data_IF_502249265174
#
_entry.id   IF_502249265174
#
_cell.length_a   1.000
_cell.length_b   1.000
_cell.length_c   1.000
_cell.angle_alpha   90.00
_cell.angle_beta   90.00
_cell.angle_gamma   90.00
#
_symmetry.space_group_name_H-M   'P 1'
#
loop_
_entity.id
_entity.type
_entity.pdbx_description
1 polymer ?
#
# COMPACT_ATOMS: atom_id res chain seq x y z
N UNK A 1 4.88 -8.15 17.82
CA UNK A 1 5.32 -6.42 18.02
C UNK A 1 4.44 -6.28 18.90
N UNK A 2 4.96 -5.21 19.96
CA UNK A 2 3.92 -5.13 21.17
C UNK A 2 2.66 -4.26 20.56
N UNK A 3 1.65 -4.09 21.13
CA UNK A 3 0.64 -3.55 20.92
C UNK A 3 0.17 -2.36 20.96
N UNK A 4 1.81 -1.77 21.03
CA UNK A 4 1.78 -0.38 21.89
C UNK A 4 2.49 0.79 20.90
N UNK A 5 3.33 0.11 19.44
CA UNK A 5 4.05 0.75 18.85
C UNK A 5 3.56 2.15 17.42
N UNK A 6 2.38 1.51 17.63
CA UNK A 6 1.19 2.69 16.64
C UNK A 6 0.56 3.18 16.81
N UNK A 7 0.24 3.72 18.37
CA UNK A 7 -1.08 4.65 18.90
C UNK A 7 -1.40 5.48 18.01
N UNK A 8 -0.53 6.43 17.66
CA UNK A 8 -1.23 7.55 16.36
C UNK A 8 -1.85 6.72 15.62
N UNK A 9 -1.36 5.85 15.01
CA UNK A 9 -2.62 5.23 13.40
C UNK A 9 -3.52 4.44 14.59
N UNK A 10 -3.61 4.13 15.47
CA UNK A 10 -4.76 3.36 16.17
C UNK A 10 -5.89 4.73 16.11
N UNK A 11 -5.27 5.82 17.02
CA UNK A 11 -6.22 6.88 16.65
C UNK A 11 -6.35 7.58 16.38
N UNK A 12 -6.11 7.86 15.26
CA UNK A 12 -6.56 8.12 13.42
C UNK A 12 -7.79 7.03 13.25
N UNK A 13 -7.43 5.82 13.28
CA UNK A 13 -8.10 4.91 12.18
C UNK A 13 -9.29 4.91 13.23
N UNK A 14 -9.62 5.00 14.35
CA UNK A 14 -10.37 5.30 15.68
C UNK A 14 -11.42 7.22 14.88
N UNK A 15 -10.71 7.78 14.86
CA UNK A 15 -11.60 8.82 14.22
C UNK A 15 -12.39 9.00 13.22
N UNK A 16 -11.36 8.20 12.31
CA UNK A 16 -11.95 8.20 10.88
C UNK A 16 -13.45 6.57 11.17
N UNK A 17 -13.01 5.48 12.05
CA UNK A 17 -14.16 4.78 11.98
C UNK A 17 -15.60 5.47 12.68
N UNK A 18 -15.02 6.38 13.57
CA UNK A 18 -16.02 7.25 14.21
C UNK A 18 -16.76 8.52 13.27
N UNK A 19 -16.24 9.02 12.39
CA UNK A 19 -16.34 10.02 11.74
C UNK A 19 -16.77 10.00 10.19
N UNK A 20 -15.86 9.59 9.59
CA UNK A 20 -16.21 8.72 7.96
C UNK A 20 -15.71 7.96 7.87
N UNK A 21 -16.72 6.40 8.29
CA UNK A 21 -15.76 5.24 7.62
C UNK A 21 -15.37 4.56 6.70
N UNK A 22 -16.59 5.18 5.70
CA UNK A 22 -16.12 4.57 4.31
C UNK A 22 -14.58 5.59 4.05
N UNK A 23 -13.79 6.11 4.54
CA UNK A 23 -12.50 6.29 4.48
C UNK A 23 -11.46 5.02 4.84
N UNK A 24 -12.22 4.47 5.59
CA UNK A 24 -11.39 3.41 5.87
C UNK A 24 -11.15 1.81 4.54
N UNK A 25 -12.48 2.04 3.43
CA UNK A 25 -12.17 1.29 2.49
C UNK A 25 -11.48 1.55 1.35
N UNK A 26 -10.89 0.30 0.89
CA UNK A 26 -9.80 0.26 -0.39
C UNK A 26 -10.91 0.96 -1.34
N UNK A 27 -10.22 1.56 -2.08
CA UNK A 27 -10.71 1.34 -3.64
C UNK A 27 -11.07 0.17 -4.54
N UNK A 28 -10.05 -0.35 -3.98
CA UNK A 28 -10.26 -2.25 -4.78
C UNK A 28 -9.62 -2.82 -3.68
N UNK A 29 -9.82 -4.20 -3.97
CA UNK A 29 -9.76 -5.29 -3.15
C UNK A 29 -9.60 -6.34 -3.90
N UNK A 30 -7.85 -7.22 -3.78
CA UNK A 30 -7.65 -8.41 -4.11
C UNK A 30 -7.57 -9.67 -3.49
N UNK A 31 -7.25 -10.72 -3.54
CA UNK A 31 -7.09 -11.68 -2.23
C UNK A 31 -5.23 -11.57 -1.63
N UNK A 32 -4.36 -11.70 -2.99
CA UNK A 32 -2.92 -11.38 -2.72
C UNK A 32 -2.43 -10.29 -3.70
N UNK A 33 -1.06 -9.99 -3.81
CA UNK A 33 -0.50 -8.85 -5.21
C UNK A 33 -0.75 -9.95 -5.98
N UNK A 34 -0.25 -10.66 -6.42
CA UNK A 34 -0.45 -11.98 -7.83
C UNK A 34 -1.38 -11.44 -8.68
N UNK A 35 -2.43 -11.44 -8.75
CA UNK A 35 -3.20 -10.97 -9.90
C UNK A 35 -3.72 -9.67 -9.33
N UNK A 36 -3.37 -8.65 -9.05
CA UNK A 36 -2.66 -7.15 -9.64
C UNK A 36 -2.83 -7.19 -11.00
N UNK A 37 -4.02 -6.63 -11.16
CA UNK A 37 -4.15 -6.21 -13.28
C UNK A 37 -3.39 -5.25 -13.43
N UNK A 38 -3.14 -5.25 -14.84
CA UNK A 38 -2.15 -4.19 -15.51
C UNK A 38 -3.17 -3.86 -17.20
N UNK A 39 -3.41 -2.80 -17.22
CA UNK A 39 -2.88 -1.25 -16.32
C UNK A 39 -3.76 -1.34 -15.43
N UNK A 40 -3.24 -0.71 -13.94
CA UNK A 40 -3.61 -0.51 -12.96
C UNK A 40 -4.95 0.50 -12.90
N UNK A 41 -4.87 1.63 -13.63
CA UNK A 41 -5.13 2.94 -13.97
C UNK A 41 -6.67 2.10 -14.80
N UNK A 42 -6.76 0.94 -15.56
CA UNK A 42 -8.15 0.97 -16.35
C UNK A 42 -9.35 -0.07 -15.17
N UNK A 43 -8.19 -0.50 -14.14
CA UNK A 43 -9.15 -1.24 -13.25
C UNK A 43 -9.71 -0.69 -11.94
N UNK A 44 -8.93 0.55 -11.73
CA UNK A 44 -9.28 1.73 -10.89
C UNK A 44 -10.90 2.14 -10.97
N UNK A 45 -12.10 2.12 -10.17
CA UNK A 45 -13.12 3.48 -10.11
C UNK A 45 -12.47 4.87 -11.10
N UNK A 46 -13.65 5.34 -12.13
CA UNK A 46 -14.10 6.21 -13.01
C UNK A 46 -13.67 7.62 -12.04
N UNK A 47 -12.74 8.51 -12.40
CA UNK A 47 -12.50 9.62 -11.94
C UNK A 47 -14.06 10.84 -11.65
N UNK A 48 -14.76 10.47 -12.45
CA UNK A 48 -15.69 11.11 -12.96
C UNK A 48 -17.31 10.34 -13.59
N UNK A 49 -18.11 10.67 -13.85
CA UNK A 49 -19.73 10.36 -14.27
C UNK A 49 -19.46 9.97 -15.78
N UNK A 50 -18.65 10.84 -16.56
CA UNK A 50 -17.98 10.43 -17.71
C UNK A 50 -17.40 8.96 -18.05
N UNK A 51 -16.77 8.62 -16.69
CA UNK A 51 -16.06 7.06 -17.02
C UNK A 51 -14.62 7.57 -17.37
N UNK A 52 -14.15 8.42 -17.26
CA UNK A 52 -12.64 8.83 -17.40
C UNK A 52 -11.84 7.95 -16.31
N UNK A 53 -10.95 7.21 -16.97
CA UNK A 53 -9.96 6.28 -15.84
C UNK A 53 -8.50 7.27 -15.57
N UNK A 54 -7.95 7.01 -13.89
CA UNK A 54 -7.12 7.27 -13.24
C UNK A 54 -5.94 7.07 -14.53
N UNK A 55 -4.83 8.19 -14.44
CA UNK A 55 -3.62 7.53 -14.77
C UNK A 55 -3.08 7.18 -13.66
N UNK A 56 -2.27 6.39 -13.85
CA UNK A 56 -1.44 5.68 -12.63
C UNK A 56 0.18 5.56 -13.06
N UNK A 57 0.91 6.37 -12.66
CA UNK A 57 2.28 6.64 -13.00
C UNK A 57 3.34 6.19 -11.60
N UNK A 58 2.84 5.93 -10.36
CA UNK A 58 3.30 5.67 -9.02
C UNK A 58 2.40 4.41 -8.38
N UNK A 59 3.39 3.41 -8.09
CA UNK A 59 3.26 2.42 -7.14
C UNK A 59 4.08 2.75 -5.65
N UNK A 60 2.72 2.47 -4.84
CA UNK A 60 3.86 2.20 -3.76
C UNK A 60 3.05 0.44 -2.90
N UNK A 61 4.41 -0.09 -3.23
CA UNK A 61 4.30 -1.45 -2.17
C UNK A 61 4.48 -1.72 -0.79
N UNK A 62 3.51 -2.32 0.16
CA UNK A 62 3.74 -2.70 1.39
C UNK A 62 4.46 -3.71 1.33
N UNK A 63 5.81 -4.04 2.23
CA UNK A 63 6.57 -5.23 2.36
C UNK A 63 5.76 -6.36 2.83
N UNK A 64 5.47 -6.52 4.17
CA UNK A 64 5.32 -7.63 5.41
C UNK A 64 3.93 -7.92 4.92
N UNK A 65 3.36 -9.35 4.91
CA UNK A 65 2.51 -9.85 4.66
C UNK A 65 2.02 -9.24 2.81
N UNK A 66 2.49 -8.51 1.81
CA UNK A 66 2.28 -8.01 0.48
C UNK A 66 3.32 -9.21 -0.25
N UNK A 67 4.37 -8.45 -0.35
CA UNK A 67 5.61 -8.63 -1.25
C UNK A 67 6.22 -10.03 -0.61
N UNK A 68 6.12 -10.65 0.97
CA UNK A 68 6.86 -11.29 1.64
C UNK A 68 6.27 -11.75 2.98
N UNK A 69 6.26 -13.24 2.96
CA UNK A 69 5.60 -13.22 5.13
C UNK A 69 6.23 -12.29 5.22
N UNK A 70 5.48 -12.17 6.82
CA UNK A 70 5.41 -11.02 8.11
C UNK A 70 6.88 -11.61 8.77
N UNK A 71 7.65 -10.38 8.90
CA UNK A 71 9.17 -10.12 9.08
C UNK A 71 9.83 -11.38 9.05
N UNK A 72 10.00 -11.29 7.22
CA UNK A 72 10.84 -11.88 6.35
C UNK A 72 11.34 -11.10 4.96
N UNK A 73 12.54 -11.34 4.30
CA UNK A 73 13.08 -10.91 3.28
C UNK A 73 12.74 -12.04 2.74
N UNK A 74 11.95 -13.00 2.75
CA UNK A 74 12.05 -14.26 1.93
C UNK A 74 10.91 -14.08 0.77
N UNK A 75 11.85 -13.75 -0.25
CA UNK A 75 10.88 -13.66 -1.44
C UNK A 75 10.33 -14.92 -2.25
N UNK A 76 9.14 -15.19 -2.41
CA UNK A 76 9.18 -16.45 -3.14
C UNK A 76 9.28 -16.20 -4.59
N UNK A 77 9.47 -16.80 -6.00
CA UNK A 77 9.54 -16.50 -6.95
C UNK A 77 8.33 -15.79 -7.90
N UNK A 78 7.16 -16.16 -7.53
CA UNK A 78 6.13 -16.11 -8.24
C UNK A 78 5.73 -14.38 -7.53
N UNK A 79 6.07 -14.07 -6.73
CA UNK A 79 5.90 -12.59 -6.38
C UNK A 79 7.35 -11.97 -7.03
N UNK A 80 8.74 -12.20 -7.56
CA UNK A 80 9.57 -11.44 -7.87
C UNK A 80 8.62 -11.25 -9.45
N UNK A 81 8.67 -12.30 -10.22
CA UNK A 81 8.03 -12.32 -11.46
C UNK A 81 7.10 -11.53 -11.63
N UNK A 82 6.02 -11.47 -10.49
CA UNK A 82 4.90 -9.95 -10.24
C UNK A 82 5.46 -9.02 -10.54
N UNK A 83 6.72 -8.20 -9.37
CA UNK A 83 7.10 -7.18 -9.55
C UNK A 83 8.13 -6.81 -10.69
N UNK A 84 8.71 -7.99 -11.55
CA UNK A 84 9.46 -7.33 -12.68
C UNK A 84 8.24 -7.53 -13.54
N UNK A 85 7.11 -8.31 -13.79
CA UNK A 85 5.75 -7.53 -14.77
C UNK A 85 5.32 -5.97 -14.29
N UNK A 86 5.47 -5.86 -13.33
CA UNK A 86 5.42 -4.39 -12.90
C UNK A 86 6.08 -3.33 -13.20
N UNK A 87 7.50 -3.97 -13.37
CA UNK A 87 8.73 -3.01 -13.72
C UNK A 87 8.31 -2.45 -15.28
N UNK A 88 8.27 -3.97 -16.18
CA UNK A 88 8.11 -3.32 -17.39
C UNK A 88 6.79 -2.93 -17.82
N UNK A 89 6.06 -3.07 -17.02
CA UNK A 89 4.57 -2.33 -17.52
C UNK A 89 4.85 -0.75 -18.14
N UNK A 90 3.56 -0.31 -18.86
CA UNK A 90 4.02 0.68 -19.66
C UNK A 90 3.43 2.11 -18.40
N UNK A 91 2.71 1.65 -17.61
CA UNK A 91 2.71 2.81 -16.06
C UNK A 91 3.73 2.56 -15.66
N UNK A 92 4.89 1.33 -15.44
CA UNK A 92 5.95 2.27 -14.47
C UNK A 92 7.29 1.76 -14.68
N UNK A 93 7.59 1.28 -16.85
CA UNK A 93 8.53 1.22 -16.97
C UNK A 93 9.32 2.66 -17.62
N UNK A 94 8.55 3.86 -17.72
CA UNK A 94 9.62 4.61 -17.97
C UNK A 94 10.11 5.39 -16.68
N UNK A 95 10.36 4.86 -15.94
CA UNK A 95 11.20 5.69 -14.49
C UNK A 95 11.42 5.03 -13.59
N UNK A 96 12.83 4.14 -12.80
CA UNK A 96 13.09 3.84 -12.01
C UNK A 96 12.60 3.49 -11.01
N UNK A 97 12.31 4.67 -10.39
CA UNK A 97 11.71 5.46 -9.47
C UNK A 97 10.47 5.26 -9.17
N UNK A 98 9.71 4.43 -10.56
CA UNK A 98 8.09 4.48 -10.35
C UNK A 98 7.66 3.68 -8.79
N UNK A 99 8.56 2.32 -8.99
CA UNK A 99 7.86 1.61 -7.78
C UNK A 99 8.66 2.09 -6.51
N UNK A 100 7.86 1.93 -5.35
CA UNK A 100 8.29 2.46 -3.92
C UNK A 100 8.15 1.12 -2.96
N UNK A 101 9.19 0.60 -2.39
CA UNK A 101 8.53 -0.08 -1.36
C UNK A 101 8.48 0.82 0.18
N UNK A 102 7.60 0.57 1.07
CA UNK A 102 7.21 1.66 1.99
C UNK A 102 6.74 0.33 2.85
N UNK A 103 7.77 0.35 4.07
CA UNK A 103 7.83 -0.42 5.29
C UNK A 103 8.09 -0.08 6.61
N UNK A 104 7.11 -0.74 7.51
CA UNK A 104 6.93 0.08 8.94
C UNK A 104 8.33 -0.88 9.34
N UNK A 105 9.00 -1.58 8.95
CA UNK A 105 10.16 -1.97 9.08
C UNK A 105 11.47 -1.94 8.66
N UNK A 106 11.63 -2.14 7.38
CA UNK A 106 12.42 -2.25 6.80
C UNK A 106 12.57 -0.45 6.31
N UNK A 107 13.74 -0.16 6.62
CA UNK A 107 14.31 1.21 5.88
C UNK A 107 13.25 2.44 7.27
N UNK A 108 13.03 1.81 8.16
CA UNK A 108 12.92 2.54 9.39
C UNK A 108 14.32 2.61 9.88
N UNK A 109 14.17 4.60 10.74
CA UNK A 109 15.83 4.54 11.01
C UNK A 109 15.93 4.08 12.20
N UNK A 110 15.19 2.97 12.93
CA UNK A 110 15.19 3.03 14.32
C UNK A 110 16.18 1.84 14.56
N UNK A 111 16.86 1.22 13.27
CA UNK A 111 17.73 0.44 14.03
C UNK A 111 18.69 0.03 12.64
N UNK A 112 19.89 -0.27 12.69
CA UNK A 112 20.91 -0.92 11.48
C UNK A 112 20.35 -2.15 11.16
N UNK A 113 19.89 -2.89 11.28
CA UNK A 113 18.91 -4.18 11.38
C UNK A 113 17.87 -3.72 10.25
N UNK A 114 17.01 -2.73 10.45
CA UNK A 114 16.41 -2.36 9.32
C UNK A 114 16.70 -1.79 8.10
N UNK A 115 17.72 -0.87 7.93
CA UNK A 115 18.78 -0.43 7.14
C UNK A 115 19.40 -1.62 6.42
N UNK A 116 20.10 -2.45 6.94
CA UNK A 116 20.35 -3.71 6.61
C UNK A 116 19.35 -4.18 5.56
N UNK A 117 18.44 -4.50 6.39
CA UNK A 117 17.02 -5.63 5.48
C UNK A 117 16.50 -4.07 4.01
N UNK A 118 16.24 -3.41 4.23
CA UNK A 118 15.94 -2.06 3.18
C UNK A 118 17.32 -2.45 1.91
N UNK A 119 18.62 -2.56 2.05
CA UNK A 119 19.59 -2.34 1.24
C UNK A 119 19.86 -4.01 0.86
N UNK A 120 19.22 -5.15 1.30
CA UNK A 120 19.29 -6.95 0.86
C UNK A 120 18.07 -6.57 0.03
N UNK A 121 16.43 -5.71 0.31
CA UNK A 121 15.40 -5.54 -0.54
C UNK A 121 15.76 -5.18 -1.97
N UNK A 122 16.42 -3.96 -1.75
CA UNK A 122 16.83 -2.90 -2.84
C UNK A 122 17.77 -3.88 -4.46
N UNK A 123 18.70 -4.28 -3.31
CA UNK A 123 19.63 -5.76 -3.94
C UNK A 123 18.92 -6.32 -4.73
N UNK A 124 18.10 -7.25 -4.22
CA UNK A 124 17.49 -8.30 -4.57
C UNK A 124 16.25 -7.94 -6.30
N UNK A 125 15.66 -7.13 -5.37
CA UNK A 125 14.82 -6.27 -6.24
C UNK A 125 14.65 -5.19 -7.23
N UNK A 126 15.98 -4.49 -7.03
CA UNK A 126 16.03 -3.69 -7.82
C UNK A 126 15.02 -2.43 -7.84
N UNK A 127 14.51 -2.05 -6.63
CA UNK A 127 13.37 -1.61 -6.17
C UNK A 127 13.36 -0.68 -5.08
N UNK A 128 13.37 0.81 -5.27
CA UNK A 128 14.03 1.44 -4.18
C UNK A 128 12.87 1.39 -2.61
N UNK A 129 13.51 1.52 -1.38
CA UNK A 129 12.62 1.30 -0.12
C UNK A 129 12.98 2.68 0.44
N UNK A 130 11.61 2.85 0.65
CA UNK A 130 11.52 4.36 1.49
C UNK A 130 12.25 4.20 2.58
N UNK A 131 12.89 5.24 3.09
CA UNK A 131 13.73 5.63 4.50
C UNK A 131 13.12 6.29 5.41
N UNK A 132 12.71 5.82 6.22
CA UNK A 132 11.53 6.69 7.18
C UNK A 132 12.13 7.06 8.81
N UNK A 133 11.38 8.40 9.27
CA UNK A 133 12.02 8.55 10.53
C UNK A 133 10.85 7.72 11.15
N UNK A 134 11.42 7.38 13.05
CA UNK A 134 10.47 6.98 13.56
C UNK A 134 9.16 7.28 13.78
N UNK A 135 9.00 8.40 13.95
CA UNK A 135 7.70 9.10 14.01
C UNK A 135 6.78 9.43 12.49
N UNK A 136 7.44 9.02 11.74
CA UNK A 136 6.69 9.10 10.18
C UNK A 136 6.52 7.83 9.60
N UNK A 137 5.99 6.76 10.45
CA UNK A 137 5.59 5.52 9.59
C UNK A 137 4.26 5.24 9.02
N UNK A 138 3.84 4.65 8.35
CA UNK A 138 2.36 4.68 7.96
C UNK A 138 1.91 4.66 9.00
N UNK A 139 0.50 5.13 8.69
CA UNK A 139 0.17 6.00 8.11
C UNK A 139 0.42 7.46 7.35
N UNK A 140 1.31 7.69 8.10
CA UNK A 140 2.13 9.63 8.22
C UNK A 140 3.54 9.54 7.60
N UNK A 141 3.66 8.35 6.61
CA UNK A 141 5.01 8.91 5.96
C UNK A 141 4.20 8.92 3.94
N UNK A 142 3.26 9.80 4.16
CA UNK A 142 2.50 10.29 2.92
C UNK A 142 3.70 11.79 2.25
N UNK A 143 3.53 12.82 3.15
CA UNK A 143 4.77 13.57 2.51
C UNK A 143 6.32 13.05 1.88
N UNK A 144 6.45 12.24 2.82
CA UNK A 144 7.75 11.70 2.49
C UNK A 144 7.63 10.91 1.02
N UNK A 145 6.88 10.10 0.65
CA UNK A 145 6.43 9.44 -0.27
C UNK A 145 6.14 10.79 -1.55
N UNK A 146 5.58 11.29 -1.21
CA UNK A 146 5.00 12.11 -2.21
C UNK A 146 6.24 13.60 -2.75
N UNK A 147 7.15 13.30 -1.82
CA UNK A 147 8.23 14.20 -1.64
C UNK A 147 9.16 13.36 -2.66
N UNK A 148 9.58 12.22 -2.47
CA UNK A 148 10.43 11.27 -3.20
C UNK A 148 9.79 10.84 -4.47
N UNK A 149 8.64 10.90 -5.28
CA UNK A 149 8.18 10.76 -6.39
C UNK A 149 8.38 12.29 -7.22
N UNK A 150 8.11 13.44 -6.34
CA UNK A 150 8.47 14.35 -7.46
C UNK A 150 10.16 14.98 -7.74
N UNK A 151 10.54 14.23 -6.59
CA UNK A 151 12.35 14.72 -6.52
C UNK A 151 12.77 13.47 -7.80
N UNK A 152 12.43 12.46 -8.11
CA UNK A 152 12.75 11.52 -9.24
C UNK A 152 12.15 11.60 -10.13
N UNK A 153 11.00 12.73 -10.44
CA UNK A 153 10.52 13.27 -11.65
C UNK A 153 9.30 11.97 -11.92
N UNK A 154 8.94 11.48 -11.19
CA UNK A 154 7.88 10.21 -11.59
C UNK A 154 6.39 11.32 -11.30
N UNK A 155 6.11 11.79 -10.06
CA UNK A 155 4.90 12.66 -10.38
C UNK A 155 4.53 13.39 -9.37
N UNK A 156 4.55 14.21 -9.16
CA UNK A 156 3.51 15.57 -8.30
C UNK A 156 2.14 15.37 -8.10
N UNK A 157 1.45 14.88 -8.65
CA UNK A 157 0.00 14.64 -8.61
C UNK A 157 -0.16 13.36 -7.41
N UNK A 158 -0.58 13.68 -6.40
CA UNK A 158 -1.10 12.04 -5.55
C UNK A 158 -2.12 11.44 -6.21
N UNK A 159 -3.17 11.52 -7.35
CA UNK A 159 -4.14 10.93 -8.08
C UNK A 159 -3.56 9.88 -9.13
N UNK A 160 -2.28 10.39 -9.57
CA UNK A 160 -1.49 8.93 -10.33
C UNK A 160 -0.78 8.42 -9.38
N UNK A 161 -0.87 7.87 -8.33
CA UNK A 161 -0.26 6.48 -6.80
C UNK A 161 -1.34 6.35 -6.77
N UNK A 162 -0.79 5.16 -6.80
CA UNK A 162 -1.35 3.89 -5.94
C UNK A 162 -0.90 3.25 -5.18
N UNK A 163 -1.32 2.70 -3.47
CA UNK A 163 -0.99 1.86 -2.72
C UNK A 163 -0.88 0.42 -2.57
N UNK A 164 -0.73 -0.45 -2.45
CA UNK A 164 -0.97 -1.47 -2.32
C UNK A 164 -0.67 -1.96 -1.01
N UNK A 165 -1.13 -2.50 -0.04
CA UNK A 165 -1.04 -3.13 0.89
C UNK A 165 -2.15 -4.19 1.60
N UNK A 166 -1.74 -4.38 3.15
CA UNK A 166 -2.85 -5.80 3.35
C UNK A 166 -3.47 -4.96 4.83
N UNK A 167 -3.65 -4.02 5.05
CA UNK A 167 -3.89 -3.03 6.60
C UNK A 167 -4.44 -2.09 6.07
N UNK A 168 -5.84 -1.85 6.26
CA UNK A 168 -6.79 -0.86 6.34
C UNK A 168 -6.45 -0.03 6.97
N UNK A 169 -5.62 -0.24 7.94
CA UNK A 169 -5.57 1.20 9.51
C UNK A 169 -4.04 1.33 8.90
N UNK A 170 -3.15 1.18 7.95
CA UNK A 170 -2.36 1.90 7.35
C UNK A 170 -1.58 2.53 6.07
N UNK A 171 -2.23 1.08 5.38
CA UNK A 171 -1.74 1.18 3.92
C UNK A 171 -3.26 2.22 3.56
N UNK A 172 -4.35 1.37 3.31
CA UNK A 172 -5.67 2.02 2.70
C UNK A 172 -5.63 3.22 3.52
N UNK A 173 -5.55 3.73 4.40
CA UNK A 173 -5.71 5.35 5.92
C UNK A 173 -4.35 5.80 4.81
N UNK A 174 -3.00 5.37 4.57
CA UNK A 174 -2.03 6.31 3.92
C UNK A 174 -2.80 6.43 2.38
N UNK A 175 -2.90 5.64 2.05
CA UNK A 175 -3.57 6.50 0.68
C UNK A 175 -4.76 7.44 0.83
N UNK A 176 -5.29 7.42 1.57
CA UNK A 176 -6.33 7.96 2.42
C UNK A 176 -5.73 9.79 2.71
N UNK A 177 -4.87 9.78 3.43
CA UNK A 177 -4.12 10.67 3.78
C UNK A 177 -3.06 11.51 2.79
N UNK A 178 -2.60 10.79 1.23
CA UNK A 178 -2.33 11.23 0.48
C UNK A 178 -2.70 11.84 -0.58
N UNK A 179 -4.59 11.30 -0.31
CA UNK A 179 -5.46 11.85 -1.72
C UNK A 179 -4.94 10.87 -3.06
N UNK A 180 -4.30 9.89 -2.51
CA UNK A 180 -3.92 8.66 -3.64
C UNK A 180 -5.12 6.96 -3.37
N UNK A 181 -4.81 6.38 -4.47
CA UNK A 181 -5.66 5.22 -4.87
C UNK A 181 -5.12 4.26 -3.89
N UNK A 182 -6.20 3.07 -3.10
CA UNK A 182 -5.59 1.83 -2.30
C UNK A 182 -6.03 0.41 -3.09
N UNK A 183 -4.98 -0.06 -2.87
CA UNK A 183 -5.70 -1.73 -3.47
C UNK A 183 -4.94 -2.51 -2.24
N UNK A 184 -6.25 -2.97 -1.53
CA UNK A 184 -6.10 -3.97 -0.70
C UNK A 184 -5.89 -5.20 -0.56
N UNK A 185 -4.38 -6.29 -0.34
CA UNK A 185 -4.40 -7.37 -0.63
C UNK A 185 -5.12 -7.92 1.05
N UNK A 186 -6.76 -8.36 0.53
CA UNK A 186 -6.97 -9.06 2.03
C UNK A 186 -6.42 -10.23 2.82
N UNK A 187 -6.22 -11.37 1.56
CA UNK A 187 -5.54 -12.05 2.30
C UNK A 187 -4.20 -12.17 2.81
N UNK A 188 -3.30 -10.78 2.22
CA UNK A 188 -2.06 -10.94 2.47
C UNK A 188 -1.14 -12.07 1.64
N UNK A 189 0.02 -12.12 2.17
CA UNK A 189 0.60 -13.05 1.24
C UNK A 189 0.58 -14.59 2.08
N UNK A 190 0.53 -15.30 0.31
CA UNK A 190 0.10 -16.22 0.18
C UNK A 190 1.18 -17.50 -0.16
N UNK A 191 1.77 -18.42 -0.17
CA UNK A 191 2.54 -19.39 -0.71
C UNK A 191 1.65 -19.85 -2.07
N UNK A 192 2.47 -19.41 -3.00
CA UNK A 192 1.60 -20.35 -4.54
C UNK A 192 1.39 -21.38 -4.54
N UNK A 193 2.41 -22.52 -3.82
CA UNK A 193 2.64 -23.46 -3.86
C UNK A 193 2.04 -24.51 -2.67
N UNK A 194 2.26 -23.81 -1.61
CA UNK A 194 1.50 -24.36 -0.26
C UNK A 194 0.60 -23.53 -0.07
N UNK A 195 -1.08 -23.30 -0.67
CA UNK A 195 -1.82 -22.86 -0.05
C UNK A 195 -2.48 -23.52 1.04
N UNK A 196 -2.87 -22.69 2.21
CA UNK A 196 -3.19 -23.17 3.23
C UNK A 196 -2.71 -22.34 4.44
N UNK A 197 -1.29 -22.35 4.85
CA UNK A 197 -1.08 -21.10 6.53
C UNK A 197 -1.90 -20.19 5.93
N UNK A 198 -2.46 -19.13 6.86
CA UNK A 198 -2.75 -17.73 7.09
C UNK A 198 -2.21 -17.40 8.00
N UNK A 199 -1.11 -16.16 6.80
CA UNK A 199 -0.33 -15.14 7.82
C UNK A 199 -1.53 -13.85 8.67
N UNK A 200 -2.90 -13.68 8.43
CA UNK A 200 -3.20 -13.02 9.02
C UNK A 200 -3.64 -12.49 10.03
N UNK A 201 -2.88 -11.77 11.27
CA UNK A 201 -3.60 -11.35 12.90
C UNK A 201 -4.71 -11.67 12.86
N UNK A 202 -4.84 -11.21 14.40
CA UNK A 202 -6.47 -10.52 14.39
C UNK A 202 -6.73 -9.51 14.10
N UNK A 203 -6.16 -8.45 14.06
CA UNK A 203 -6.43 -7.44 13.30
C UNK A 203 -6.55 -7.39 11.75
N UNK A 204 -5.72 -8.00 10.83
CA UNK A 204 -6.05 -8.20 9.82
C UNK A 204 -7.83 -8.86 9.29
N UNK A 205 -8.02 -9.81 10.42
CA UNK A 205 -9.31 -10.66 10.09
C UNK A 205 -10.52 -9.45 11.25
N UNK A 206 -10.44 -8.79 11.56
CA UNK A 206 -10.77 -7.68 12.13
C UNK A 206 -11.65 -7.00 10.74
N UNK A 207 -10.40 -6.25 10.55
CA UNK A 207 -10.14 -5.30 9.39
C UNK A 207 -10.79 -6.24 8.08
N UNK A 208 -10.91 -7.46 7.84
CA UNK A 208 -11.79 -8.02 6.72
C UNK A 208 -13.08 -8.11 7.22
N UNK A 209 -13.79 -8.33 8.39
CA UNK A 209 -15.31 -8.36 8.49
C UNK A 209 -15.57 -6.59 9.03
N UNK A 210 -14.75 -5.68 8.86
CA UNK A 210 -15.26 -4.41 9.17
C UNK A 210 -15.65 -4.02 7.46
N UNK A 211 -14.62 -4.07 6.20
CA UNK A 211 -14.45 -3.98 5.01
C UNK A 211 -15.89 -4.55 4.54
N UNK A 212 -16.30 -5.88 4.90
CA UNK A 212 -17.52 -6.84 4.54
C UNK A 212 -18.71 -6.16 5.27
N UNK A 213 -18.46 -6.16 6.18
CA UNK A 213 -19.90 -5.08 6.79
C UNK A 213 -20.21 -3.56 6.39
N UNK A 214 -19.12 -2.83 5.93
CA UNK A 214 -19.70 -1.67 5.67
C UNK A 214 -20.12 -1.59 4.19
N UNK A 215 -19.34 -2.69 3.48
CA UNK A 215 -19.66 -2.57 1.80
C UNK A 215 -21.09 -3.79 1.37
N UNK A 216 -21.35 -4.93 2.27
CA UNK A 216 -22.52 -5.52 2.35
C UNK A 216 -23.89 -5.42 2.87
N UNK A 217 -23.35 -4.65 4.14
CA UNK A 217 -24.27 -4.41 5.39
C UNK A 217 -24.70 -2.76 4.98
N UNK A 218 -24.17 -2.20 4.51
CA UNK A 218 -24.18 -0.31 4.52
C UNK A 218 -24.21 -0.25 2.63
N UNK A 219 -23.91 -0.98 1.96
CA UNK A 219 -23.81 -0.44 0.48
C UNK A 219 -22.75 1.27 0.10
N UNK A 220 -21.42 0.62 1.54
CA UNK A 220 -20.48 1.99 1.44
C UNK A 220 -19.43 1.89 0.28
N UNK A 221 -19.26 2.62 -0.13
CA UNK A 221 -17.76 2.37 -1.40
C UNK A 221 -17.07 3.53 -0.71
N UNK A 222 -15.24 2.96 -1.39
CA UNK A 222 -14.10 3.72 -0.71
C UNK A 222 -14.45 5.96 -1.40
N UNK A 223 -14.13 6.72 -0.74
CA UNK A 223 -14.39 7.91 -1.43
C UNK A 223 -13.54 8.59 -2.71
N UNK A 224 -13.23 9.11 -3.53
CA UNK A 224 -12.52 8.64 -4.58
C UNK A 224 -11.16 9.82 -3.95
N UNK A 225 -10.47 9.80 -4.03
CA UNK A 225 -8.69 10.91 -3.88
C UNK A 225 -9.50 12.12 -4.40
N UNK A 226 -9.28 12.74 -3.12
CA UNK A 226 -8.74 14.30 -3.19
C UNK A 226 -7.68 14.83 -2.98
N UNK A 227 -7.90 16.50 -3.76
CA UNK A 227 -6.65 16.91 -4.10
C UNK A 227 -6.56 17.61 -3.04
N UNK A 228 -5.13 17.29 -2.03
CA UNK A 228 -4.94 18.06 -1.12
C UNK A 228 -4.82 19.33 -1.24
N UNK A 229 -5.35 20.15 -0.60
CA UNK A 229 -4.60 21.39 -0.52
C UNK A 229 -3.38 21.64 0.45
N UNK A 230 -2.43 21.54 0.06
CA UNK A 230 -1.04 22.12 0.85
C UNK A 230 -1.55 23.37 1.11
N UNK A 231 -1.94 23.73 2.62
CA UNK A 231 -2.24 25.26 3.36
C UNK A 231 -0.64 25.01 3.52
#
# INVERSE_FOLDING_TARGET
MPLFSNVPALRLTLAYALSEPSSLLPHRTIPTLLPLPLPIGLWLPSLNSTGKKPTIRALVLDKDNTLCPPETTKLHQAYINKLEKLKQSDEFSHNPHSILIVSNTAGSSSSAEHEAEARLLEKELGVPVLRQQPERKKPFCGPDILRYFKEHGVTDDPKEIVVVGDRLATDVLLAREMGSWSVWTRDGWRNPETPGRDYRGFFSRMESRFERFMRGGLARSAPLPKTVSTS
#
